data_IF_763505053656
#
_entry.id   IF_763505053656
#
_cell.length_a   1.000
_cell.length_b   1.000
_cell.length_c   1.000
_cell.angle_alpha   90.00
_cell.angle_beta   90.00
_cell.angle_gamma   90.00
#
_symmetry.space_group_name_H-M   'P 1'
#
loop_
_entity.id
_entity.type
_entity.pdbx_description
1 polymer ?
#
# COMPACT_ATOMS: atom_id res chain seq x y z
N UNK A 1 8.22 12.49 23.02
CA UNK A 1 8.52 12.35 22.14
C UNK A 1 8.11 13.93 21.56
N UNK A 2 8.59 14.46 20.94
CA UNK A 2 8.84 15.64 20.26
C UNK A 2 7.94 15.27 19.12
N UNK A 3 6.89 16.13 18.78
CA UNK A 3 5.64 16.00 17.44
C UNK A 3 6.98 17.70 16.85
N UNK A 4 7.89 16.65 16.31
CA UNK A 4 8.03 17.73 14.97
C UNK A 4 7.58 18.02 13.84
N UNK A 5 6.79 18.72 13.53
CA UNK A 5 6.24 19.16 12.52
C UNK A 5 7.15 18.91 10.65
N UNK A 6 7.32 18.01 10.67
CA UNK A 6 7.77 17.46 9.39
C UNK A 6 6.69 18.18 8.40
N UNK A 7 7.98 18.73 7.39
CA UNK A 7 7.15 19.25 6.24
C UNK A 7 6.75 18.66 5.30
N UNK A 8 5.16 18.88 4.66
CA UNK A 8 5.04 17.99 3.57
C UNK A 8 5.86 17.53 2.35
N UNK A 9 6.94 18.06 2.44
CA UNK A 9 7.94 18.19 1.24
C UNK A 9 8.86 16.67 1.23
N UNK A 10 8.53 16.10 2.63
CA UNK A 10 9.48 14.51 2.58
C UNK A 10 8.81 13.68 2.15
N UNK A 11 6.96 13.93 1.81
CA UNK A 11 6.42 12.60 1.21
C UNK A 11 6.54 12.51 -0.41
N UNK A 12 7.13 11.08 -0.58
CA UNK A 12 7.26 10.59 -2.32
C UNK A 12 6.24 11.43 -2.85
N UNK A 13 6.58 12.00 -3.91
CA UNK A 13 5.83 12.51 -4.71
C UNK A 13 5.55 11.89 -6.10
N UNK A 14 5.82 10.86 -5.62
CA UNK A 14 5.25 9.71 -7.46
C UNK A 14 4.02 9.38 -7.22
N UNK A 15 3.74 9.05 -8.53
CA UNK A 15 2.43 8.81 -9.12
C UNK A 15 1.63 7.10 -7.88
N UNK A 16 2.98 6.43 -7.82
CA UNK A 16 2.63 5.79 -7.06
C UNK A 16 3.85 5.19 -6.54
N UNK A 17 3.40 5.19 -5.01
CA UNK A 17 4.64 4.77 -3.43
C UNK A 17 5.30 3.55 -4.62
N UNK A 18 4.64 2.54 -4.78
CA UNK A 18 6.18 1.44 -5.16
C UNK A 18 6.78 1.20 -6.75
N UNK A 19 6.49 2.41 -7.33
CA UNK A 19 6.98 2.49 -8.88
C UNK A 19 8.38 2.17 -9.01
N UNK A 20 8.79 2.44 -7.97
CA UNK A 20 10.66 2.80 -7.75
C UNK A 20 11.04 2.25 -7.05
N UNK A 21 10.26 0.74 -6.42
CA UNK A 21 10.76 -0.42 -5.98
C UNK A 21 10.96 -1.59 -6.65
N UNK A 22 12.09 -2.43 -6.17
CA UNK A 22 11.92 -3.60 -7.17
C UNK A 22 10.49 -4.50 -6.99
N UNK A 23 9.96 -5.06 -8.04
CA UNK A 23 8.84 -5.26 -8.56
C UNK A 23 8.87 -7.27 -8.30
N UNK A 24 8.23 -7.95 -7.65
CA UNK A 24 8.14 -9.14 -7.97
C UNK A 24 8.32 -9.56 -9.92
N UNK A 25 9.13 -10.48 -9.75
CA UNK A 25 9.31 -10.80 -11.21
C UNK A 25 9.58 -9.97 -12.53
N UNK A 26 9.60 -8.55 -12.48
CA UNK A 26 9.67 -7.55 -13.19
C UNK A 26 10.79 -8.11 -13.85
N UNK A 27 11.00 -7.35 -15.33
CA UNK A 27 12.42 -7.16 -15.64
C UNK A 27 12.36 -6.26 -16.49
N UNK A 28 11.67 -4.77 -16.31
CA UNK A 28 11.33 -3.65 -16.63
C UNK A 28 11.57 -3.20 -15.51
N UNK A 29 11.42 -1.53 -15.66
CA UNK A 29 10.65 -0.67 -14.81
C UNK A 29 9.55 -0.47 -14.51
N UNK A 30 8.72 0.45 -13.87
CA UNK A 30 7.29 0.65 -13.58
C UNK A 30 7.51 1.87 -14.83
N UNK A 31 6.21 1.79 -15.56
CA UNK A 31 6.35 2.44 -17.10
C UNK A 31 5.07 2.43 -17.14
N UNK A 32 4.72 4.34 -16.57
CA UNK A 32 3.40 4.98 -17.35
C UNK A 32 2.57 4.91 -18.72
N UNK A 33 1.60 4.06 -18.51
CA UNK A 33 0.78 3.96 -19.44
C UNK A 33 -1.14 4.17 -19.48
N UNK A 34 -1.55 4.92 -20.14
CA UNK A 34 -2.80 5.23 -20.29
C UNK A 34 -3.97 4.26 -21.37
N UNK A 35 -5.32 4.07 -20.59
CA UNK A 35 -6.06 3.26 -21.25
C UNK A 35 -6.35 3.97 -22.45
N UNK A 36 -5.96 3.46 -23.71
CA UNK A 36 -6.34 3.77 -25.29
C UNK A 36 -7.80 3.49 -25.78
N UNK A 37 -8.13 2.26 -25.13
CA UNK A 37 -9.26 1.68 -25.44
C UNK A 37 -9.85 0.86 -24.40
N UNK A 38 -11.25 0.74 -24.47
CA UNK A 38 -12.11 -0.39 -23.36
C UNK A 38 -13.09 -0.44 -23.94
N UNK A 39 -13.11 -2.27 -24.65
CA UNK A 39 -14.63 -2.55 -24.88
C UNK A 39 -14.68 -3.59 -24.79
N UNK A 40 -16.22 -3.71 -23.81
CA UNK A 40 -17.01 -4.59 -23.66
C UNK A 40 -16.93 -6.16 -24.31
N UNK A 41 -16.24 -7.27 -24.08
CA UNK A 41 -16.26 -8.67 -24.94
C UNK A 41 -17.80 -9.14 -24.74
N UNK A 42 -17.75 -8.83 -23.18
CA UNK A 42 -18.86 -9.97 -22.88
C UNK A 42 -19.67 -9.82 -21.17
N UNK A 43 -20.82 -9.68 -20.97
CA UNK A 43 -21.72 -9.05 -20.11
C UNK A 43 -22.96 -10.24 -19.99
N UNK A 44 -23.67 -10.58 -18.79
CA UNK A 44 -24.91 -11.15 -18.49
C UNK A 44 -25.12 -11.62 -17.10
N UNK A 45 -26.33 -12.09 -17.27
CA UNK A 45 -26.66 -12.43 -15.37
C UNK A 45 -26.13 -13.88 -15.06
N UNK A 46 -25.49 -14.37 -16.33
CA UNK A 46 -24.81 -15.81 -15.95
C UNK A 46 -23.26 -16.46 -16.84
N UNK A 47 -22.81 -15.24 -16.88
CA UNK A 47 -21.40 -14.98 -17.70
C UNK A 47 -20.59 -13.66 -16.47
N UNK A 48 -19.56 -13.88 -17.08
CA UNK A 48 -18.34 -12.61 -16.23
C UNK A 48 -18.08 -11.96 -16.80
N UNK A 49 -18.16 -10.52 -16.76
CA UNK A 49 -18.00 -9.02 -17.63
C UNK A 49 -16.58 -9.46 -17.65
N UNK A 50 -16.27 -9.50 -19.16
CA UNK A 50 -15.09 -9.31 -19.89
C UNK A 50 -14.53 -7.89 -20.55
N UNK A 51 -13.41 -7.84 -20.14
CA UNK A 51 -13.23 -6.67 -21.49
C UNK A 51 -11.67 -6.51 -21.65
N UNK A 52 -11.71 -6.38 -23.08
CA UNK A 52 -10.42 -5.97 -23.86
C UNK A 52 -10.03 -4.47 -23.43
N UNK A 53 -8.79 -4.29 -23.00
CA UNK A 53 -8.26 -3.70 -22.91
C UNK A 53 -6.79 -3.06 -23.62
N UNK A 54 -6.68 -1.91 -23.86
CA UNK A 54 -5.57 -1.30 -24.86
C UNK A 54 -4.66 -0.68 -24.30
N UNK A 55 -3.66 -0.92 -23.82
CA UNK A 55 -2.60 0.19 -23.43
C UNK A 55 -1.75 0.85 -24.16
N UNK A 56 -1.26 1.77 -24.13
CA UNK A 56 -0.48 3.12 -24.82
C UNK A 56 0.39 3.84 -23.98
N UNK A 57 1.71 3.84 -24.35
CA UNK A 57 2.58 4.78 -23.69
C UNK A 57 2.65 6.24 -24.19
N UNK A 58 3.04 7.12 -23.30
CA UNK A 58 3.20 8.19 -23.83
C UNK A 58 4.53 8.49 -24.48
N UNK A 59 5.70 7.80 -23.89
CA UNK A 59 6.38 7.94 -24.82
C UNK A 59 7.25 6.44 -25.13
N UNK A 60 8.23 6.76 -26.09
CA UNK A 60 8.78 4.95 -26.35
C UNK A 60 9.45 4.31 -25.14
N UNK A 61 8.41 3.10 -24.69
CA UNK A 61 9.26 2.35 -22.90
C UNK A 61 10.61 1.62 -23.29
N UNK A 62 11.48 1.81 -24.48
CA UNK A 62 12.87 1.09 -24.36
C UNK A 62 12.60 -0.36 -24.38
N UNK A 63 11.52 -0.79 -24.42
CA UNK A 63 11.22 -2.27 -24.17
C UNK A 63 10.43 -2.89 -25.26
N UNK A 64 10.98 -3.92 -25.50
CA UNK A 64 9.65 -5.10 -26.27
C UNK A 64 9.23 -6.29 -26.03
N UNK A 65 8.26 -5.85 -25.85
CA UNK A 65 7.19 -7.62 -25.77
C UNK A 65 6.93 -8.22 -27.00
N UNK A 66 6.49 -9.56 -26.53
CA UNK A 66 5.99 -10.18 -27.48
C UNK A 66 4.36 -10.84 -27.24
N UNK A 67 4.00 -11.64 -28.16
CA UNK A 67 2.54 -12.24 -27.39
C UNK A 67 2.83 -13.35 -26.52
N UNK A 68 2.01 -13.79 -25.94
CA UNK A 68 2.55 -14.24 -24.53
C UNK A 68 3.33 -13.57 -23.34
N UNK A 69 4.14 -12.59 -23.88
CA UNK A 69 4.08 -11.84 -22.48
C UNK A 69 3.07 -11.21 -21.31
N UNK A 70 3.40 -11.37 -20.26
CA UNK A 70 2.60 -11.05 -19.00
C UNK A 70 3.08 -9.55 -18.39
N UNK A 71 2.08 -8.66 -18.04
CA UNK A 71 2.25 -7.47 -17.57
C UNK A 71 2.05 -7.48 -15.89
N UNK A 72 2.36 -6.97 -14.86
CA UNK A 72 2.01 -6.23 -13.66
C UNK A 72 1.51 -5.15 -13.72
N UNK A 73 0.48 -5.11 -13.30
CA UNK A 73 -0.13 -3.35 -12.91
C UNK A 73 -0.29 -3.38 -11.53
N UNK A 74 0.38 -2.14 -11.03
CA UNK A 74 0.38 -1.21 -10.01
C UNK A 74 -1.37 -0.64 -9.83
N UNK A 75 -1.71 -0.72 -8.31
CA UNK A 75 -3.21 -1.06 -8.75
C UNK A 75 -3.52 -0.15 -7.47
N UNK A 76 -4.67 0.81 -7.03
CA UNK A 76 -4.84 0.87 -5.65
C UNK A 76 -6.05 0.37 -5.32
N UNK A 77 -5.96 0.23 -4.13
CA UNK A 77 -7.25 0.29 -3.54
C UNK A 77 -8.64 1.31 -3.16
N UNK A 78 -9.50 0.86 -3.63
CA UNK A 78 -10.75 1.87 -3.65
C UNK A 78 -10.51 2.51 -2.50
N UNK A 79 -11.08 3.86 -2.38
CA UNK A 79 -11.47 4.89 -1.66
C UNK A 79 -11.73 4.55 -0.91
N UNK A 80 -13.26 4.08 -1.02
CA UNK A 80 -14.11 3.34 -0.08
C UNK A 80 -13.59 2.54 0.76
N UNK A 81 -12.43 1.12 0.38
CA UNK A 81 -11.83 0.47 1.50
C UNK A 81 -11.11 0.92 2.45
N UNK A 82 -10.72 2.15 1.61
CA UNK A 82 -9.38 3.07 2.19
C UNK A 82 -10.17 3.25 3.74
N UNK A 83 -11.25 4.22 3.59
CA UNK A 83 -12.15 5.13 4.33
C UNK A 83 -12.76 3.77 5.17
N UNK A 84 -13.16 3.10 4.99
CA UNK A 84 -13.82 1.57 5.76
C UNK A 84 -12.52 1.59 6.97
N UNK A 85 -11.64 1.00 6.23
CA UNK A 85 -9.82 0.81 7.18
C UNK A 85 -9.66 2.09 8.06
N UNK A 86 -9.83 3.18 7.78
CA UNK A 86 -9.01 4.53 8.19
C UNK A 86 -10.64 4.57 9.59
N UNK A 87 -11.57 4.51 9.33
CA UNK A 87 -12.77 4.51 10.00
C UNK A 87 -12.43 3.82 11.55
N UNK A 88 -12.09 2.10 11.10
CA UNK A 88 -12.69 1.45 12.01
C UNK A 88 -11.35 1.46 12.71
N UNK A 89 -10.12 1.79 12.73
CA UNK A 89 -9.01 2.12 13.13
C UNK A 89 -8.75 3.67 14.26
N UNK A 90 -9.99 4.28 13.64
CA UNK A 90 -9.70 5.73 14.36
C UNK A 90 -8.61 6.41 14.01
N UNK A 91 -8.13 5.93 12.61
CA UNK A 91 -7.34 7.15 12.45
C UNK A 91 -7.79 7.92 10.76
N UNK A 92 -8.90 8.43 10.97
CA UNK A 92 -9.53 8.64 9.57
C UNK A 92 -9.43 10.42 10.00
N UNK A 93 -9.34 10.84 11.10
CA UNK A 93 -9.21 12.08 11.24
C UNK A 93 -7.56 12.47 11.17
N UNK A 94 -7.08 11.93 11.25
CA UNK A 94 -5.49 12.05 10.30
C UNK A 94 -4.78 11.33 9.79
N UNK A 95 -5.60 11.16 8.74
CA UNK A 95 -5.20 10.00 7.61
C UNK A 95 -4.74 10.76 6.42
N UNK A 96 -4.31 11.89 6.58
CA UNK A 96 -3.44 12.84 5.74
C UNK A 96 -1.98 13.30 6.63
N UNK A 97 -1.48 12.84 8.43
CA UNK A 97 -1.08 13.17 9.08
C UNK A 97 0.48 11.94 8.48
N UNK A 98 1.60 12.50 8.40
CA UNK A 98 2.65 12.28 7.95
C UNK A 98 3.36 11.02 8.89
N UNK A 99 3.90 10.18 9.17
CA UNK A 99 3.96 8.82 9.74
C UNK A 99 5.44 8.46 9.44
N UNK A 100 6.29 7.88 10.42
CA UNK A 100 7.75 7.28 10.40
C UNK A 100 7.21 5.37 9.95
N UNK A 101 7.74 4.79 9.07
CA UNK A 101 7.59 3.72 9.08
C UNK A 101 8.98 3.07 9.44
N UNK A 102 9.04 2.29 10.92
CA UNK A 102 10.33 1.74 11.09
C UNK A 102 10.34 0.65 11.69
N UNK A 103 11.42 -0.02 12.70
CA UNK A 103 11.33 -1.18 13.24
C UNK A 103 11.23 -0.79 14.81
N UNK A 104 10.22 -1.27 15.32
CA UNK A 104 10.14 -1.20 17.06
C UNK A 104 11.79 -2.08 17.96
N UNK A 105 12.46 -0.54 18.39
CA UNK A 105 13.40 -0.94 19.15
C UNK A 105 13.86 -2.05 19.95
N UNK A 106 12.26 -2.21 20.34
CA UNK A 106 12.28 -3.43 21.86
C UNK A 106 12.30 -4.98 20.87
N UNK A 107 11.88 -5.16 19.86
CA UNK A 107 11.71 -6.18 18.86
C UNK A 107 12.82 -7.70 19.09
N UNK A 108 12.45 -8.60 19.64
CA UNK A 108 13.62 -9.61 20.17
C UNK A 108 13.40 -10.59 18.90
N UNK A 109 12.75 -10.78 17.71
CA UNK A 109 12.75 -11.59 16.46
C UNK A 109 13.56 -10.89 16.22
N UNK A 110 14.83 -11.49 15.38
CA UNK A 110 16.17 -11.23 14.85
C UNK A 110 15.39 -11.60 13.28
N UNK A 111 16.40 -10.59 12.37
CA UNK A 111 16.05 -10.58 11.12
C UNK A 111 15.05 -9.60 10.36
N UNK A 112 13.88 -9.04 11.72
CA UNK A 112 12.70 -8.26 11.40
C UNK A 112 13.41 -7.22 10.43
N UNK A 113 12.94 -6.70 9.09
CA UNK A 113 13.08 -5.50 7.93
C UNK A 113 11.68 -4.90 7.60
N UNK A 114 11.74 -3.72 7.73
CA UNK A 114 10.37 -2.96 7.01
C UNK A 114 10.38 -3.95 5.61
N UNK A 115 9.15 -4.07 5.06
CA UNK A 115 8.94 -4.67 3.74
C UNK A 115 10.27 -3.38 2.86
N UNK A 116 10.56 -3.92 1.37
CA UNK A 116 10.57 -3.10 0.78
C UNK A 116 9.56 -1.95 -0.12
N UNK A 117 8.40 -2.47 -0.37
CA UNK A 117 7.47 -1.89 -0.69
C UNK A 117 6.68 -0.87 0.49
N UNK A 118 7.14 -0.66 1.31
CA UNK A 118 6.70 0.62 2.34
C UNK A 118 7.53 1.70 2.54
N UNK A 119 7.12 3.05 1.84
CA UNK A 119 8.26 3.81 2.53
C UNK A 119 8.20 3.86 3.83
N UNK A 120 9.74 4.45 4.18
CA UNK A 120 9.78 4.90 5.22
C UNK A 120 9.28 6.55 5.95
N UNK A 121 8.60 7.40 5.10
CA UNK A 121 7.80 8.31 5.45
C UNK A 121 7.13 8.42 4.48
N UNK A 122 5.75 8.36 5.12
CA UNK A 122 4.54 8.35 4.27
C UNK A 122 3.27 8.69 5.39
N UNK A 123 2.17 9.17 4.75
CA UNK A 123 0.60 9.53 5.32
C UNK A 123 -0.78 8.11 5.17
N UNK A 124 -0.85 8.06 6.35
CA UNK A 124 -1.87 6.64 6.72
C UNK A 124 -2.66 6.89 4.81
N UNK A 125 -3.32 7.85 4.22
CA UNK A 125 -4.03 7.38 3.32
C UNK A 125 -3.41 6.47 2.00
N UNK A 126 -2.06 7.43 1.75
CA UNK A 126 -1.49 6.73 0.66
C UNK A 126 -0.82 5.27 0.77
N UNK A 127 -0.31 4.95 2.46
CA UNK A 127 -0.05 3.52 2.89
C UNK A 127 -0.84 2.91 2.69
N UNK A 128 -2.23 3.11 3.42
CA UNK A 128 -3.76 1.80 2.92
C UNK A 128 -3.95 1.88 1.33
N UNK A 129 -4.09 2.95 0.80
CA UNK A 129 -4.13 3.35 -1.00
C UNK A 129 -3.30 2.59 -1.71
N UNK A 130 -2.25 2.17 -1.61
CA UNK A 130 -0.86 1.68 -2.53
C UNK A 130 0.44 0.63 -1.72
N UNK A 131 0.05 0.12 -0.90
CA UNK A 131 1.22 0.13 -0.01
C UNK A 131 0.26 -1.81 0.67
N UNK A 132 -0.59 -1.28 0.64
CA UNK A 132 -1.39 -2.70 1.47
C UNK A 132 -2.20 -3.64 0.93
N UNK A 133 -2.35 -4.61 0.67
CA UNK A 133 -3.39 -5.51 0.04
C UNK A 133 -4.36 -5.95 1.60
N UNK A 134 -5.37 -4.87 1.13
CA UNK A 134 -6.92 -5.06 2.45
C UNK A 134 -7.79 -6.17 1.55
N UNK A 135 -7.90 -6.83 0.57
CA UNK A 135 -8.48 -7.78 0.56
C UNK A 135 -8.10 -8.71 0.92
N UNK A 136 -6.43 -8.97 1.16
CA UNK A 136 -5.63 -10.51 1.07
C UNK A 136 -6.39 -11.28 2.37
N UNK A 137 -6.85 -12.38 2.11
CA UNK A 137 -7.26 -13.27 3.19
C UNK A 137 -5.91 -13.84 3.81
N UNK A 138 -6.66 -13.44 5.68
CA UNK A 138 -5.94 -13.81 6.58
C UNK A 138 -4.85 -15.11 7.18
N UNK A 139 -3.89 -15.23 6.46
CA UNK A 139 -3.34 -16.68 6.93
C UNK A 139 -3.19 -16.94 8.18
N UNK A 140 -3.55 -18.29 8.31
CA UNK A 140 -3.35 -18.80 10.32
C UNK A 140 -1.85 -19.07 9.84
N UNK A 141 -1.03 -18.41 10.87
CA UNK A 141 0.67 -18.95 11.00
C UNK A 141 0.50 -19.60 12.38
N UNK A 142 1.19 -21.05 12.23
CA UNK A 142 1.94 -21.64 13.79
C UNK A 142 1.77 -20.52 15.05
N UNK A 143 1.84 -20.58 16.06
CA UNK A 143 1.78 -20.79 17.79
C UNK A 143 2.79 -19.07 17.69
N UNK A 144 3.40 -18.68 16.59
CA UNK A 144 4.88 -17.38 17.10
C UNK A 144 4.75 -16.30 16.32
N UNK A 145 3.22 -16.19 15.50
CA UNK A 145 3.59 -14.36 14.68
C UNK A 145 2.47 -14.43 13.78
N UNK A 146 1.71 -13.89 13.50
CA UNK A 146 0.60 -13.40 13.13
C UNK A 146 0.74 -12.85 11.60
N UNK A 147 0.31 -13.18 10.34
CA UNK A 147 1.20 -13.25 8.96
C UNK A 147 1.69 -11.72 8.80
N UNK A 148 2.20 -11.50 7.58
CA UNK A 148 3.30 -10.77 7.42
C UNK A 148 2.36 -9.40 7.09
N UNK A 149 1.01 -9.92 6.17
CA UNK A 149 -0.01 -8.61 5.70
C UNK A 149 -0.73 -8.44 6.65
N UNK A 150 -1.36 -9.04 7.65
CA UNK A 150 -2.14 -8.63 8.91
C UNK A 150 -0.82 -7.66 10.13
N UNK A 151 0.41 -8.97 10.24
CA UNK A 151 1.87 -7.75 11.13
C UNK A 151 1.84 -6.93 10.20
N UNK A 152 1.81 -6.26 9.18
CA UNK A 152 1.80 -4.93 8.77
C UNK A 152 0.54 -3.72 9.34
N UNK A 153 -0.31 -4.34 9.19
CA UNK A 153 -1.52 -3.64 9.46
C UNK A 153 -1.65 -3.50 11.12
N UNK A 154 -1.46 -4.69 12.37
CA UNK A 154 -1.65 -4.68 13.51
C UNK A 154 0.02 -4.01 14.06
N UNK A 155 1.41 -4.13 13.01
CA UNK A 155 2.23 -3.10 13.84
C UNK A 155 2.14 -1.95 13.05
N UNK A 156 1.68 -1.82 12.28
CA UNK A 156 1.73 -0.30 11.87
C UNK A 156 0.59 0.06 12.65
N UNK A 157 -0.16 -0.59 13.59
CA UNK A 157 -1.45 -0.14 14.63
C UNK A 157 -0.28 -0.36 15.28
N UNK A 158 0.66 -1.05 16.02
CA UNK A 158 1.33 -0.26 17.33
C UNK A 158 2.49 0.01 17.01
N UNK A 159 2.84 0.28 16.08
CA UNK A 159 3.39 1.76 15.18
C UNK A 159 2.62 3.45 15.39
N UNK A 160 1.43 2.81 15.22
CA UNK A 160 0.70 4.29 15.20
C UNK A 160 0.31 4.50 16.47
N UNK A 161 -0.09 3.56 17.38
CA UNK A 161 -0.64 3.58 18.29
C UNK A 161 0.18 3.15 19.75
N UNK A 162 1.46 3.14 19.70
CA UNK A 162 2.79 3.09 20.68
C UNK A 162 2.42 4.72 21.84
N UNK A 163 1.77 4.49 23.08
CA UNK A 163 1.27 5.99 23.56
C UNK A 163 2.57 6.92 23.76
N UNK A 164 0.65 7.53 22.73
CA UNK A 164 1.11 8.86 22.69
C UNK A 164 1.33 9.56 24.51
N UNK A 165 2.64 10.06 25.39
CA UNK A 165 2.22 10.50 26.44
C UNK A 165 1.66 11.51 26.57
N UNK A 166 0.60 12.05 26.16
CA UNK A 166 -0.11 13.00 26.16
C UNK A 166 -1.75 12.63 26.70
N UNK A 167 -1.84 11.21 26.35
CA UNK A 167 -3.62 10.72 27.47
C UNK A 167 -3.46 10.02 28.28
N UNK A 168 -2.26 9.91 29.19
CA UNK A 168 -2.31 9.81 30.85
C UNK A 168 -3.15 10.83 31.57
N UNK A 169 -4.44 11.42 31.22
CA UNK A 169 -4.91 12.38 31.67
C UNK A 169 -6.06 12.54 32.03
N UNK A 170 -7.33 11.47 31.92
CA UNK A 170 -8.62 11.57 31.84
C UNK A 170 -8.90 10.55 32.54
N UNK A 171 -9.23 10.17 34.30
CA UNK A 171 -9.41 9.39 34.96
C UNK A 171 -10.88 9.69 34.93
N UNK A 172 -12.20 8.28 34.85
CA UNK A 172 -13.41 8.48 35.16
C UNK A 172 -12.66 7.69 36.69
#
# INVERSE_FOLDING_TARGET
MRVENLSEDEVPQESHLQANVTQPFAVTKVIEAFVASLTKIAEGEDVKTVQDVTLKYLDDPGHRYWSGDTIGVLSYNTESDVDYVLERLELHSRCEAVCNVGIDPNITKKGVKVPLFVPAVVNYRRLFKECLDLHAVPKKVSKSGIDLTIRLIIMLIYLILAPNPLFNGMHY
#
